data_IF_280322989576
#
_entry.id   IF_280322989576
#
_cell.length_a   1.000
_cell.length_b   1.000
_cell.length_c   1.000
_cell.angle_alpha   90.00
_cell.angle_beta   90.00
_cell.angle_gamma   90.00
#
_symmetry.space_group_name_H-M   'P 1'
#
loop_
_entity.id
_entity.type
_entity.pdbx_description
1 polymer ?
#
# COMPACT_ATOMS: atom_id res chain seq x y z
N UNK A 1 12.27 -0.09 8.30
CA UNK A 1 13.67 -0.44 7.39
C UNK A 1 13.16 -1.25 6.27
N UNK A 2 12.45 -2.21 6.14
CA UNK A 2 11.93 -3.11 4.94
C UNK A 2 11.13 -2.21 3.87
N UNK A 3 9.92 -1.10 4.27
CA UNK A 3 9.24 -0.59 4.00
C UNK A 3 10.43 0.66 2.84
N UNK A 4 11.30 0.95 3.41
CA UNK A 4 12.48 1.74 2.89
C UNK A 4 12.82 1.22 1.65
N UNK A 5 13.42 -0.27 2.22
CA UNK A 5 13.34 -1.27 0.94
C UNK A 5 12.71 -1.35 -0.36
N UNK A 6 11.46 -1.58 0.55
CA UNK A 6 10.65 -1.38 -0.85
C UNK A 6 10.38 -0.25 -1.87
N UNK A 7 10.65 0.59 -1.05
CA UNK A 7 10.17 1.87 -1.82
C UNK A 7 11.44 2.22 -3.05
N UNK A 8 12.81 1.88 -2.93
CA UNK A 8 14.00 2.24 -3.41
C UNK A 8 13.69 0.68 -4.39
N UNK A 9 13.18 -0.29 -4.35
CA UNK A 9 13.16 -1.34 -5.80
C UNK A 9 11.33 -0.73 -6.57
N UNK A 10 10.78 0.33 -5.66
CA UNK A 10 9.91 0.56 -6.46
C UNK A 10 10.20 1.97 -7.52
N UNK A 11 10.88 2.73 -6.87
CA UNK A 11 11.47 3.40 -7.78
C UNK A 11 12.48 3.00 -8.70
N UNK A 12 13.43 2.14 -8.81
CA UNK A 12 14.25 1.63 -9.51
C UNK A 12 12.75 0.61 -10.31
N UNK A 13 12.13 0.32 -10.54
CA UNK A 13 11.25 -0.79 -11.18
C UNK A 13 10.18 0.31 -12.09
N UNK A 14 10.11 1.33 -11.62
CA UNK A 14 9.07 2.39 -12.19
C UNK A 14 9.97 2.87 -13.34
N UNK A 15 11.50 3.44 -12.84
CA UNK A 15 11.86 3.69 -13.59
C UNK A 15 12.22 3.13 -15.15
N UNK A 16 12.17 1.80 -15.09
CA UNK A 16 12.48 0.53 -15.96
C UNK A 16 10.99 0.82 -16.70
N UNK A 17 9.82 0.09 -15.55
CA UNK A 17 8.52 0.12 -16.95
C UNK A 17 8.04 1.43 -17.25
N UNK A 18 8.23 2.64 -16.98
CA UNK A 18 7.81 3.98 -17.38
C UNK A 18 8.61 4.10 -18.35
N UNK A 19 9.88 4.53 -18.08
CA UNK A 19 10.84 5.07 -19.18
C UNK A 19 11.29 4.05 -19.96
N UNK A 20 12.01 3.07 -19.89
CA UNK A 20 12.31 1.86 -21.05
C UNK A 20 11.78 1.50 -21.78
N UNK A 21 10.58 0.67 -21.08
CA UNK A 21 9.76 0.23 -21.61
C UNK A 21 8.14 1.12 -22.01
N UNK A 22 8.30 2.32 -21.83
CA UNK A 22 7.21 3.53 -22.38
C UNK A 22 6.00 2.93 -21.78
N UNK A 23 5.68 2.17 -20.68
CA UNK A 23 4.66 1.78 -20.26
C UNK A 23 3.35 2.59 -19.72
N UNK A 24 4.23 3.65 -19.70
CA UNK A 24 3.15 5.04 -18.70
C UNK A 24 2.79 4.39 -17.46
N UNK A 25 0.88 4.38 -17.07
CA UNK A 25 1.00 4.73 -15.86
C UNK A 25 1.12 2.81 -15.57
N UNK A 26 0.57 2.29 -16.50
CA UNK A 26 0.10 0.71 -16.72
C UNK A 26 1.45 -0.06 -15.74
N UNK A 27 2.79 0.43 -16.36
CA UNK A 27 4.40 0.41 -15.72
C UNK A 27 4.45 0.91 -14.35
N UNK A 28 3.98 1.74 -14.03
CA UNK A 28 3.67 2.35 -12.28
C UNK A 28 2.95 1.41 -11.52
N UNK A 29 2.16 0.77 -11.61
CA UNK A 29 0.97 0.06 -11.20
C UNK A 29 1.54 -1.31 -11.73
N UNK A 30 2.64 -1.33 -12.13
CA UNK A 30 2.94 -3.09 -12.30
C UNK A 30 4.19 -3.23 -11.19
N UNK A 31 4.84 -2.12 -11.44
CA UNK A 31 6.27 -1.72 -10.58
C UNK A 31 5.95 -1.98 -9.29
N UNK A 32 4.87 -1.27 -8.93
CA UNK A 32 4.15 -0.82 -7.28
C UNK A 32 4.37 -2.74 -6.98
N UNK A 33 3.08 -3.21 -7.80
CA UNK A 33 2.61 -4.70 -8.00
C UNK A 33 3.92 -5.51 -7.42
N UNK A 34 4.98 -5.79 -8.44
CA UNK A 34 5.94 -6.47 -8.45
C UNK A 34 6.83 -6.29 -6.67
N UNK A 35 6.94 -5.00 -6.64
CA UNK A 35 7.80 -4.29 -5.33
C UNK A 35 6.97 -5.04 -3.87
N UNK A 36 6.07 -5.14 -4.07
CA UNK A 36 4.91 -4.88 -2.72
C UNK A 36 5.45 -6.74 -2.84
N UNK A 37 5.05 -7.77 -3.86
CA UNK A 37 5.34 -9.28 -3.89
C UNK A 37 6.48 -9.35 -2.90
N UNK A 38 7.68 -8.65 -3.67
CA UNK A 38 9.32 -9.11 -3.14
C UNK A 38 9.44 -8.83 -1.75
N UNK A 39 8.64 -8.04 -1.06
CA UNK A 39 8.66 -7.48 0.42
C UNK A 39 7.71 -8.64 1.28
N UNK A 40 6.49 -9.21 0.15
CA UNK A 40 5.72 -10.28 1.05
C UNK A 40 6.55 -11.31 1.37
N UNK A 41 7.09 -12.09 0.66
CA UNK A 41 8.24 -13.25 -0.17
C UNK A 41 9.13 -12.77 1.00
N UNK A 42 10.03 -11.90 1.39
CA UNK A 42 10.86 -11.69 1.88
C UNK A 42 11.17 -11.25 3.44
N UNK A 43 9.70 -10.95 4.08
CA UNK A 43 9.14 -11.52 5.26
C UNK A 43 8.91 -12.72 5.43
N UNK A 44 8.34 -13.35 4.87
CA UNK A 44 7.87 -14.62 4.73
C UNK A 44 9.38 -15.36 5.17
N UNK A 45 9.96 -15.23 3.98
CA UNK A 45 11.50 -16.15 4.48
C UNK A 45 12.38 -16.01 5.58
N UNK A 46 12.25 -14.03 6.22
CA UNK A 46 12.85 -14.41 7.43
C UNK A 46 12.38 -14.76 8.66
N UNK A 47 10.60 -14.75 8.22
CA UNK A 47 9.96 -15.37 9.87
C UNK A 47 10.08 -16.91 9.64
N UNK A 48 10.13 -17.74 8.71
CA UNK A 48 10.36 -19.03 8.76
C UNK A 48 11.70 -19.68 8.48
N UNK A 49 12.66 -18.74 8.06
CA UNK A 49 14.24 -18.51 7.97
C UNK A 49 14.48 -18.83 9.06
N UNK A 50 13.99 -19.19 10.86
CA UNK A 50 13.85 -19.15 11.88
C UNK A 50 15.34 -17.93 12.59
N UNK A 51 15.39 -16.44 11.64
CA UNK A 51 16.19 -15.34 12.62
C UNK A 51 15.47 -15.18 14.08
N UNK A 52 14.54 -15.55 14.26
CA UNK A 52 13.78 -14.89 15.86
C UNK A 52 12.90 -16.25 16.66
N UNK A 53 13.52 -17.24 16.98
CA UNK A 53 12.64 -18.47 17.25
C UNK A 53 11.25 -18.25 18.43
N UNK A 54 11.58 -16.89 19.14
CA UNK A 54 10.59 -16.04 19.73
C UNK A 54 9.33 -15.69 18.76
N UNK A 55 9.89 -15.40 17.50
CA UNK A 55 8.50 -14.31 16.70
C UNK A 55 7.76 -15.33 16.16
N UNK A 56 7.86 -16.62 15.80
CA UNK A 56 7.11 -17.63 15.36
C UNK A 56 6.58 -18.90 16.06
N UNK A 57 5.75 -19.26 16.47
CA UNK A 57 5.55 -20.20 17.46
C UNK A 57 4.57 -21.10 16.78
N UNK A 58 4.72 -20.96 15.38
CA UNK A 58 3.56 -21.66 14.18
C UNK A 58 2.43 -21.27 14.33
N UNK A 59 1.35 -21.61 13.61
CA UNK A 59 0.13 -22.03 13.41
C UNK A 59 -0.56 -22.88 14.06
N UNK A 60 -1.11 -21.92 15.33
CA UNK A 60 -1.61 -22.70 16.39
C UNK A 60 -3.29 -21.64 16.07
N UNK A 61 -4.22 -22.72 16.59
CA UNK A 61 -5.77 -22.74 16.78
C UNK A 61 -5.74 -20.99 17.38
N UNK A 62 -5.19 -20.71 18.97
CA UNK A 62 -5.41 -20.01 19.71
C UNK A 62 -4.56 -18.94 19.22
N UNK A 63 -3.99 -18.59 18.49
CA UNK A 63 -3.73 -17.53 17.53
C UNK A 63 -4.53 -16.59 16.52
N UNK A 64 -5.47 -17.40 16.60
CA UNK A 64 -6.66 -17.28 15.38
C UNK A 64 -7.85 -17.17 15.93
N UNK A 65 -7.75 -17.30 17.39
CA UNK A 65 -8.83 -17.05 18.39
C UNK A 65 -8.75 -15.17 18.79
N UNK A 66 -7.34 -15.06 18.94
CA UNK A 66 -7.15 -13.24 19.21
C UNK A 66 -7.24 -12.82 18.21
N UNK A 67 -6.71 -13.36 16.55
CA UNK A 67 -7.01 -12.49 15.75
C UNK A 67 -8.52 -12.32 15.18
N UNK A 68 -9.52 -12.74 15.71
CA UNK A 68 -11.13 -12.41 15.37
C UNK A 68 -11.23 -11.28 16.24
N UNK A 69 -10.98 -10.99 17.36
CA UNK A 69 -11.76 -10.14 17.79
C UNK A 69 -10.78 -8.66 17.57
N UNK A 70 -9.54 -9.17 17.05
CA UNK A 70 -9.01 -7.34 16.57
C UNK A 70 -9.69 -7.51 15.28
N UNK A 71 -9.93 -7.87 14.66
CA UNK A 71 -10.49 -8.18 12.91
C UNK A 71 -12.14 -6.86 13.27
N UNK A 72 -13.05 -7.86 14.24
CA UNK A 72 -14.50 -7.16 14.85
C UNK A 72 -13.87 -5.68 15.27
N UNK A 73 -13.04 -5.30 15.97
CA UNK A 73 -12.77 -4.16 16.28
C UNK A 73 -12.53 -2.96 15.61
N UNK A 74 -11.47 -3.94 14.10
CA UNK A 74 -10.90 -2.45 13.22
C UNK A 74 -11.96 -2.70 12.31
N UNK A 75 -12.96 -3.44 12.04
CA UNK A 75 -14.10 -3.35 10.98
C UNK A 75 -14.67 -2.00 10.99
N UNK A 76 -15.25 -1.02 11.89
CA UNK A 76 -15.67 -0.03 12.53
C UNK A 76 -14.11 1.39 12.19
N UNK A 77 -13.39 1.11 12.41
CA UNK A 77 -12.17 1.54 12.09
C UNK A 77 -11.49 1.95 10.96
N UNK A 78 -11.48 0.56 10.10
CA UNK A 78 -10.96 0.76 9.02
C UNK A 78 -12.44 0.70 7.98
N UNK A 79 -13.33 0.58 8.32
CA UNK A 79 -14.74 0.82 7.41
C UNK A 79 -14.94 2.65 7.30
N UNK A 80 -14.42 3.27 6.56
CA UNK A 80 -15.62 3.90 5.48
C UNK A 80 -15.07 5.57 6.00
N UNK A 81 -14.98 5.72 7.21
CA UNK A 81 -14.53 7.30 7.97
C UNK A 81 -13.74 8.12 6.97
N UNK A 82 -12.39 7.72 6.58
CA UNK A 82 -11.49 8.74 5.94
C UNK A 82 -11.06 8.61 4.95
N UNK A 83 -11.25 7.38 4.27
CA UNK A 83 -11.15 7.08 2.86
C UNK A 83 -12.19 7.68 1.67
N UNK A 84 -13.52 7.28 2.46
CA UNK A 84 -14.50 8.17 1.89
C UNK A 84 -15.12 9.82 1.68
N UNK A 85 -14.60 10.10 3.17
CA UNK A 85 -14.80 11.62 2.70
C UNK A 85 -13.59 11.98 2.10
N UNK A 86 -12.31 11.66 1.91
CA UNK A 86 -11.34 12.07 1.07
C UNK A 86 -11.53 11.67 -0.39
N UNK A 87 -12.14 10.91 -0.67
CA UNK A 87 -12.77 10.26 -1.88
C UNK A 87 -13.89 11.46 -2.52
N UNK A 88 -14.83 12.01 -1.60
CA UNK A 88 -15.65 13.12 -1.72
C UNK A 88 -15.05 14.43 -1.79
N UNK A 89 -14.21 14.62 -1.05
CA UNK A 89 -13.27 15.94 -0.92
C UNK A 89 -12.75 16.09 -2.18
N UNK A 90 -11.93 15.06 -2.77
CA UNK A 90 -11.16 14.85 -3.75
C UNK A 90 -12.05 15.08 -5.15
N UNK A 91 -13.56 14.45 -5.45
CA UNK A 91 -14.90 14.69 -6.51
C UNK A 91 -15.33 15.94 -6.16
N UNK A 92 -15.30 16.40 -5.36
CA UNK A 92 -16.39 17.81 -5.27
C UNK A 92 -15.18 18.66 -5.42
N UNK A 93 -13.64 18.75 -5.13
CA UNK A 93 -12.75 19.65 -5.60
C UNK A 93 -12.57 19.72 -7.10
N UNK A 94 -12.64 18.54 -7.57
CA UNK A 94 -12.39 18.18 -9.43
C UNK A 94 -14.20 18.62 -10.15
N UNK A 95 -14.89 18.74 -9.53
CA UNK A 95 -16.43 19.22 -9.48
C UNK A 95 -16.53 20.66 -9.13
N UNK A 96 -15.58 21.40 -8.53
CA UNK A 96 -15.31 23.26 -8.21
C UNK A 96 -15.45 23.59 -9.91
N UNK A 97 -16.09 24.49 -10.57
CA UNK A 97 -15.55 24.93 -11.56
C UNK A 97 -14.18 26.26 -11.28
N UNK A 98 -13.18 25.73 -12.71
CA UNK A 98 -11.97 26.40 -12.67
C UNK A 98 -12.62 27.66 -11.85
N UNK A 99 -12.30 28.32 -10.49
CA UNK A 99 -12.35 30.23 -10.54
C UNK A 99 -10.90 30.44 -11.26
N UNK A 100 -10.73 29.81 -12.68
CA UNK A 100 -9.47 30.80 -13.24
C UNK A 100 -9.81 32.37 -13.08
N UNK A 101 -9.48 33.18 -12.03
CA UNK A 101 -9.58 34.43 -12.13
C UNK A 101 -9.63 35.19 -13.15
N UNK A 102 -10.66 36.15 -13.29
CA UNK A 102 -11.57 36.86 -14.53
C UNK A 102 -10.50 37.66 -14.51
N UNK A 103 -9.31 38.13 -14.82
CA UNK A 103 -8.74 39.43 -15.12
C UNK A 103 -7.63 39.71 -14.09
N UNK A 104 -6.40 39.70 -14.51
CA UNK A 104 -5.15 40.71 -13.83
C UNK A 104 -4.04 40.91 -15.08
N UNK A 105 -4.58 42.30 -15.73
CA UNK A 105 -3.45 42.53 -16.66
C UNK A 105 -2.20 41.81 -17.91
#
# INVERSE_FOLDING_TARGET
>A
MLSSFQFVIHILLSILFVYKLNMGVSGAMIALSISSWFLMIGEFIYIFGGWCPDSWKGFTVAAFKDLVPIIKLSIPLLGAMDLWYYAVLILLAGYMPNTECPGGE
#
